data_IF_013587765571
#
_entry.id   IF_013587765571
#
_cell.length_a   1.000
_cell.length_b   1.000
_cell.length_c   1.000
_cell.angle_alpha   90.00
_cell.angle_beta   90.00
_cell.angle_gamma   90.00
#
_symmetry.space_group_name_H-M   'P 1'
#
loop_
_entity.id
_entity.type
_entity.pdbx_description
1 polymer ?
#
# COMPACT_ATOMS: atom_id res chain seq x y z
N UNK A 1 9.29 13.05 20.67
CA UNK A 1 8.87 12.56 19.14
C UNK A 1 8.76 11.31 19.01
N UNK A 2 7.89 10.94 19.26
CA UNK A 2 7.43 9.08 19.20
C UNK A 2 6.58 8.44 17.67
N UNK A 3 7.58 7.95 16.78
CA UNK A 3 7.32 6.78 15.88
C UNK A 3 5.99 6.30 16.45
N UNK A 4 4.60 6.67 15.71
CA UNK A 4 3.73 5.72 15.70
C UNK A 4 3.52 5.13 14.71
N UNK A 5 4.27 5.42 13.15
CA UNK A 5 4.21 4.68 12.39
C UNK A 5 5.05 4.95 10.95
N UNK A 6 4.91 4.12 10.32
CA UNK A 6 5.93 4.89 9.00
C UNK A 6 5.21 4.31 7.71
N UNK A 7 5.56 4.64 6.57
CA UNK A 7 5.27 4.24 5.00
C UNK A 7 6.26 4.44 4.36
N UNK A 8 6.35 4.28 3.47
CA UNK A 8 7.53 3.91 2.09
C UNK A 8 7.38 3.61 0.93
N UNK A 9 7.70 4.16 -0.34
CA UNK A 9 7.12 4.84 -1.50
C UNK A 9 8.35 4.46 -2.61
N UNK A 10 8.31 3.65 -3.51
CA UNK A 10 9.19 4.06 -4.54
C UNK A 10 8.85 3.93 -6.16
N UNK A 11 9.34 5.09 -6.52
CA UNK A 11 9.02 5.17 -8.11
C UNK A 11 10.72 6.06 -8.83
N UNK A 12 10.02 4.59 -9.92
CA UNK A 12 11.59 4.82 -10.62
C UNK A 12 11.88 5.58 -12.02
N UNK A 13 10.43 6.19 -12.02
CA UNK A 13 10.24 7.37 -13.11
C UNK A 13 9.18 7.90 -13.27
N UNK A 14 8.56 9.04 -13.79
CA UNK A 14 7.42 9.87 -14.17
C UNK A 14 6.71 8.82 -15.21
N UNK A 15 5.59 8.39 -14.96
CA UNK A 15 4.90 7.91 -15.74
C UNK A 15 4.68 6.70 -15.73
N UNK A 16 5.36 5.89 -15.07
CA UNK A 16 5.33 4.93 -14.32
C UNK A 16 4.71 4.40 -12.97
N UNK A 17 4.43 2.81 -12.60
CA UNK A 17 3.50 2.39 -11.35
C UNK A 17 4.23 3.30 -10.61
N UNK A 18 4.20 3.77 -9.17
CA UNK A 18 4.78 3.20 -7.68
C UNK A 18 4.25 2.41 -6.72
N UNK A 19 5.46 2.05 -6.48
CA UNK A 19 5.20 0.59 -5.41
C UNK A 19 5.24 1.12 -3.92
N UNK A 20 4.00 0.70 -3.35
CA UNK A 20 4.20 0.96 -1.89
C UNK A 20 4.95 -0.02 -1.29
N UNK A 21 6.17 0.20 -0.56
CA UNK A 21 6.74 -1.07 0.17
C UNK A 21 6.30 -1.54 1.34
N UNK A 22 5.77 -0.55 1.87
CA UNK A 22 5.56 -0.51 3.04
C UNK A 22 4.62 0.16 4.12
N UNK A 23 3.75 -0.01 4.56
CA UNK A 23 2.55 0.65 5.52
C UNK A 23 2.50 -0.18 6.95
N UNK A 24 3.17 0.77 8.32
CA UNK A 24 3.26 0.08 9.27
C UNK A 24 2.67 1.33 9.77
N UNK A 25 1.73 0.79 11.37
CA UNK A 25 1.46 1.55 12.40
C UNK A 25 1.39 0.71 13.76
N UNK A 26 2.07 1.68 14.38
CA UNK A 26 2.37 0.21 15.59
C UNK A 26 0.81 0.30 16.06
N UNK A 27 0.63 -1.70 17.00
CA UNK A 27 -0.57 -1.45 17.70
C UNK A 27 -1.15 -0.42 18.11
N UNK A 28 -0.66 0.19 19.40
CA UNK A 28 -1.68 1.14 20.12
C UNK A 28 -1.87 1.96 19.66
N UNK A 29 -1.78 2.63 17.96
CA UNK A 29 -2.06 3.36 17.24
C UNK A 29 -2.75 2.95 16.26
N UNK A 30 -3.38 1.56 15.79
CA UNK A 30 -3.94 1.49 15.11
C UNK A 30 -5.83 1.67 14.90
N UNK A 31 -6.51 1.65 14.30
CA UNK A 31 -7.86 2.34 13.89
C UNK A 31 -7.93 3.49 14.09
N UNK A 32 -6.95 5.01 14.43
CA UNK A 32 -7.01 5.92 14.38
C UNK A 32 -6.92 6.47 13.36
N UNK A 33 -7.37 5.91 11.92
CA UNK A 33 -7.38 6.82 10.54
C UNK A 33 -6.15 6.95 10.30
N UNK A 34 -4.68 6.40 10.79
CA UNK A 34 -3.30 7.04 9.97
C UNK A 34 -2.62 5.97 9.19
N UNK A 35 -3.17 4.47 8.99
CA UNK A 35 -2.73 4.43 7.83
C UNK A 35 -3.46 5.05 6.45
N UNK A 36 -4.37 4.85 6.72
CA UNK A 36 -5.08 5.76 5.71
C UNK A 36 -4.63 7.24 5.08
N UNK A 37 -3.98 8.16 6.20
CA UNK A 37 -3.22 9.28 6.16
C UNK A 37 -2.08 8.68 5.40
N UNK A 38 -1.35 8.16 5.46
CA UNK A 38 -0.25 7.49 5.31
C UNK A 38 -0.31 7.16 3.75
N UNK A 39 -1.52 6.95 3.37
CA UNK A 39 -2.18 6.46 1.98
C UNK A 39 -1.59 7.44 1.19
N UNK A 40 -3.38 8.09 1.73
CA UNK A 40 -3.07 9.83 1.06
C UNK A 40 -1.41 10.40 0.83
N UNK A 41 -0.74 10.53 1.87
CA UNK A 41 0.20 11.47 1.23
C UNK A 41 1.21 10.62 0.55
N UNK A 42 1.46 9.35 0.45
CA UNK A 42 2.20 8.75 -0.68
C UNK A 42 1.42 8.82 -1.94
N UNK A 43 0.36 8.96 -1.93
CA UNK A 43 -0.63 8.89 -3.11
C UNK A 43 -0.34 10.50 -3.95
N UNK A 44 -0.43 11.52 -3.44
CA UNK A 44 -0.46 12.62 -3.51
C UNK A 44 1.02 12.88 -3.39
N UNK A 45 2.08 12.33 -3.20
CA UNK A 45 3.64 12.38 -3.42
C UNK A 45 3.83 11.54 -4.65
N UNK A 46 3.64 10.70 -5.33
CA UNK A 46 3.69 9.89 -6.06
C UNK A 46 2.69 10.36 -7.51
N UNK A 47 1.94 11.09 -7.21
CA UNK A 47 0.91 11.95 -7.93
C UNK A 47 1.18 13.28 -8.49
N UNK A 48 2.21 13.95 -7.59
CA UNK A 48 2.51 15.08 -8.25
C UNK A 48 4.42 15.26 -8.55
N UNK A 49 4.54 13.76 -8.63
CA UNK A 49 5.76 13.10 -9.46
C UNK A 49 5.45 12.13 -10.84
N UNK A 50 4.19 12.49 -11.23
CA UNK A 50 3.43 11.65 -12.28
C UNK A 50 3.29 10.00 -12.76
N UNK A 51 3.29 9.90 -11.28
CA UNK A 51 3.10 8.18 -11.27
C UNK A 51 1.86 7.74 -11.49
N UNK A 52 1.45 6.97 -12.81
CA UNK A 52 0.20 6.44 -13.56
C UNK A 52 -0.28 5.66 -12.74
N UNK A 53 -0.03 4.94 -11.90
CA UNK A 53 -0.64 3.99 -10.97
C UNK A 53 -0.27 3.83 -9.30
N UNK A 54 -0.43 2.98 -8.81
CA UNK A 54 0.02 2.96 -7.28
C UNK A 54 -0.14 1.24 -7.44
N UNK A 55 0.73 0.64 -6.60
CA UNK A 55 0.62 -0.72 -6.38
C UNK A 55 1.17 -1.01 -5.22
N UNK A 56 0.65 -2.43 -4.48
CA UNK A 56 1.16 -3.22 -3.33
C UNK A 56 1.34 -4.21 -3.63
N UNK A 57 1.73 -4.86 -2.94
CA UNK A 57 1.53 -6.33 -2.21
C UNK A 57 1.46 -6.57 -0.43
N UNK A 58 0.39 -7.37 -0.26
CA UNK A 58 -0.54 -7.52 0.96
C UNK A 58 -0.61 -9.04 1.37
N UNK A 59 -0.40 -9.41 2.26
CA UNK A 59 -0.36 -11.10 2.75
C UNK A 59 -1.90 -11.28 2.82
N UNK A 60 -2.85 -12.46 1.42
CA UNK A 60 -4.00 -12.08 1.75
C UNK A 60 -4.86 -13.12 3.08
N UNK A 61 -4.21 -13.40 4.02
CA UNK A 61 -4.45 -13.46 5.50
C UNK A 61 -4.94 -11.59 6.30
N UNK A 62 -4.20 -10.96 5.66
CA UNK A 62 -4.29 -9.37 6.38
C UNK A 62 -5.98 -8.92 6.09
N UNK A 63 -7.19 -9.48 6.58
CA UNK A 63 -8.21 -8.81 5.85
C UNK A 63 -8.42 -7.16 6.00
N UNK A 64 -7.59 -6.75 7.43
CA UNK A 64 -8.07 -5.24 8.12
C UNK A 64 -7.22 -4.44 6.99
N UNK A 65 -6.28 -4.84 6.21
CA UNK A 65 -5.34 -4.01 5.04
C UNK A 65 -6.04 -4.08 3.77
N UNK A 66 -6.37 -5.40 3.74
CA UNK A 66 -7.11 -5.25 2.26
C UNK A 66 -7.98 -4.90 1.91
N UNK A 67 -8.99 -4.81 3.36
CA UNK A 67 -10.34 -3.97 3.13
C UNK A 67 -9.76 -2.06 3.18
N UNK A 68 -8.83 -1.85 3.69
CA UNK A 68 -8.41 -0.34 4.13
C UNK A 68 -8.32 -0.15 2.33
N UNK A 69 -7.34 -1.12 1.47
CA UNK A 69 -6.84 -0.63 0.45
C UNK A 69 -8.29 -0.51 -0.28
N UNK A 70 -9.00 -1.72 -0.28
CA UNK A 70 -9.75 -1.64 -1.62
C UNK A 70 -11.03 -0.71 -0.90
N UNK A 71 -10.99 0.06 0.29
CA UNK A 71 -11.89 1.42 0.72
C UNK A 71 -11.29 2.34 -0.50
N UNK A 72 -9.96 2.58 -0.19
CA UNK A 72 -8.84 3.56 -0.99
C UNK A 72 -9.15 3.77 -2.53
N UNK A 73 -9.83 2.80 -3.18
CA UNK A 73 -9.44 2.24 -4.65
C UNK A 73 -8.57 1.55 -5.16
N UNK A 74 -7.89 0.69 -4.66
CA UNK A 74 -7.26 -0.39 -4.49
C UNK A 74 -8.09 -1.46 -5.56
N UNK A 75 -7.49 -2.55 -6.43
CA UNK A 75 -8.08 -3.80 -6.75
C UNK A 75 -6.97 -4.50 -7.21
N UNK A 76 -7.21 -6.23 -6.72
CA UNK A 76 -6.55 -7.41 -6.70
C UNK A 76 -6.53 -7.30 -8.09
N UNK A 77 -5.46 -7.42 -8.47
CA UNK A 77 -4.83 -7.54 -9.93
C UNK A 77 -4.29 -8.92 -10.43
N UNK A 78 -3.66 -10.13 -9.47
CA UNK A 78 -2.68 -10.75 -9.39
C UNK A 78 -2.12 -11.49 -7.67
N UNK A 79 -1.91 -12.35 -7.63
CA UNK A 79 -1.48 -13.43 -6.76
C UNK A 79 0.07 -13.68 -6.97
N UNK A 80 1.34 -13.47 -5.98
CA UNK A 80 2.29 -13.40 -5.62
C UNK A 80 2.16 -14.99 -4.46
N UNK A 81 2.54 -15.94 -5.32
CA UNK A 81 2.82 -17.69 -4.29
C UNK A 81 4.16 -17.12 -3.73
N UNK A 82 3.70 -17.59 -2.55
CA UNK A 82 4.83 -17.74 -0.83
C UNK A 82 5.58 -16.36 -1.28
N UNK A 83 4.55 -15.49 -1.33
CA UNK A 83 5.55 -14.26 -1.17
C UNK A 83 6.67 -13.74 -0.29
N UNK A 84 5.47 -14.04 1.37
CA UNK A 84 5.94 -14.37 2.48
C UNK A 84 6.62 -15.17 2.93
N UNK A 85 6.26 -16.25 2.67
CA UNK A 85 7.37 -17.22 2.86
C UNK A 85 6.06 -18.62 2.52
N UNK A 86 6.41 -19.71 2.55
CA UNK A 86 5.45 -21.26 2.70
C UNK A 86 4.11 -21.36 2.63
N UNK A 87 3.35 -21.19 1.63
CA UNK A 87 1.81 -20.40 2.15
C UNK A 87 1.05 -19.70 2.41
N UNK A 88 2.25 -18.51 2.30
CA UNK A 88 1.96 -17.16 2.97
C UNK A 88 1.81 -16.21 1.40
N UNK A 89 0.74 -16.53 0.30
CA UNK A 89 0.37 -15.38 -0.78
C UNK A 89 0.46 -13.96 -0.51
N UNK A 90 1.07 -13.75 -1.39
CA UNK A 90 0.68 -12.13 -1.20
C UNK A 90 -0.65 -11.58 -2.08
N UNK A 91 -1.48 -10.68 -2.07
CA UNK A 91 -2.40 -10.28 -3.23
C UNK A 91 -1.66 -8.79 -4.08
N UNK A 92 -1.47 -9.17 -5.16
CA UNK A 92 -1.05 -7.51 -5.94
C UNK A 92 -2.04 -6.72 -6.16
N UNK A 93 -2.73 -5.61 -5.50
CA UNK A 93 -3.58 -4.69 -6.10
C UNK A 93 -2.87 -3.43 -6.36
N UNK A 94 -3.67 -2.82 -6.87
CA UNK A 94 -3.60 -1.66 -7.97
C UNK A 94 -4.59 -0.53 -8.20
N UNK A 95 -3.98 0.66 -7.49
CA UNK A 95 -5.20 1.73 -8.28
C UNK A 95 -4.30 3.28 -8.98
N UNK A 96 -5.27 2.73 -10.30
CA UNK A 96 -5.23 3.50 -11.72
C UNK A 96 -5.21 4.94 -11.18
N UNK A 97 -4.35 6.10 -11.60
CA UNK A 97 -4.44 7.74 -11.50
C UNK A 97 -5.41 7.73 -12.92
N UNK A 98 -6.21 8.53 -12.42
CA UNK A 98 -7.24 9.32 -13.77
C UNK A 98 -6.30 10.03 -14.27
#
# INVERSE_FOLDING_TARGET
NKIIGYCGVFLPAPGVEADILTVAVLPEYRRQGIAREFMRQIEEWSRERGASAMMLEVEQTNESAIELYKSLGYMKISVRMDYYGPGKDAFVMRKEFA
#
